data_IF_376297289530
#
_entry.id   IF_376297289530
#
_cell.length_a   1.000
_cell.length_b   1.000
_cell.length_c   1.000
_cell.angle_alpha   90.00
_cell.angle_beta   90.00
_cell.angle_gamma   90.00
#
_symmetry.space_group_name_H-M   'P 1'
#
loop_
_entity.id
_entity.type
_entity.pdbx_description
1 polymer ?
#
# COMPACT_ATOMS: atom_id res chain seq x y z
N UNK A 1 9.70 7.77 64.63
CA UNK A 1 9.62 6.71 63.73
C UNK A 1 8.33 6.28 62.88
N UNK A 2 7.70 6.72 63.33
CA UNK A 2 6.53 6.58 62.22
C UNK A 2 5.92 7.90 60.94
N UNK A 3 6.08 8.72 61.23
CA UNK A 3 5.98 9.32 60.13
C UNK A 3 6.70 9.14 59.07
N UNK A 4 8.19 8.76 59.02
CA UNK A 4 9.43 8.39 57.60
C UNK A 4 8.53 6.98 56.93
N UNK A 5 7.39 6.39 57.79
CA UNK A 5 7.05 5.06 57.01
C UNK A 5 6.24 5.47 55.84
N UNK A 6 5.33 6.83 56.74
CA UNK A 6 3.89 6.88 55.67
C UNK A 6 4.24 7.68 54.50
N UNK A 7 5.75 8.68 54.47
CA UNK A 7 6.28 9.01 53.38
C UNK A 7 6.94 8.15 52.52
N UNK A 8 7.15 7.36 52.67
CA UNK A 8 8.28 5.90 51.63
C UNK A 8 6.84 5.59 51.16
N UNK A 9 6.08 5.10 51.77
CA UNK A 9 4.34 4.61 51.43
C UNK A 9 3.77 5.68 50.52
N UNK A 10 3.99 6.84 50.67
CA UNK A 10 3.68 7.66 49.29
C UNK A 10 4.27 8.06 48.02
N UNK A 11 5.48 8.04 48.22
CA UNK A 11 6.57 8.31 47.52
C UNK A 11 6.69 6.85 46.97
N UNK A 12 6.16 5.69 47.10
CA UNK A 12 5.74 4.69 46.02
C UNK A 12 4.87 4.41 45.29
N UNK A 13 3.74 5.04 45.53
CA UNK A 13 2.36 5.41 44.76
C UNK A 13 2.78 6.17 43.66
N UNK A 14 3.34 7.15 43.68
CA UNK A 14 3.53 8.40 43.08
C UNK A 14 4.58 7.67 41.82
N UNK A 15 5.53 6.53 41.86
CA UNK A 15 6.42 6.29 40.61
C UNK A 15 5.84 5.04 40.08
N UNK A 16 4.10 4.88 40.38
CA UNK A 16 2.99 3.79 39.64
C UNK A 16 2.38 4.30 38.65
N UNK A 17 2.49 5.70 38.43
CA UNK A 17 1.34 6.49 38.17
C UNK A 17 1.70 7.03 36.24
N UNK A 18 3.15 6.83 36.23
CA UNK A 18 3.96 7.21 35.02
C UNK A 18 4.30 6.51 33.78
N UNK A 19 3.92 4.84 33.94
CA UNK A 19 3.54 4.24 32.85
C UNK A 19 2.48 4.85 32.37
N UNK A 20 2.41 5.14 31.07
CA UNK A 20 1.17 5.51 30.29
C UNK A 20 1.24 4.21 29.71
N UNK A 21 -0.36 3.67 30.03
CA UNK A 21 -0.63 2.72 29.16
C UNK A 21 -0.25 2.79 27.91
N UNK A 22 0.37 1.83 27.24
CA UNK A 22 1.13 1.66 25.93
C UNK A 22 -0.62 0.76 25.11
N UNK A 23 -1.52 1.62 24.89
CA UNK A 23 -2.87 1.24 24.11
C UNK A 23 -2.15 0.49 22.94
N UNK A 24 -2.22 -0.95 23.04
CA UNK A 24 -1.56 -1.59 21.79
C UNK A 24 -3.31 -1.50 20.90
N UNK A 25 -3.17 -0.48 19.96
CA UNK A 25 -4.42 -0.51 19.10
C UNK A 25 -4.25 -1.45 18.01
N UNK A 26 -5.74 -2.18 17.95
CA UNK A 26 -5.51 -3.23 17.22
C UNK A 26 -5.47 -2.60 15.71
N UNK A 27 -3.97 -3.14 15.14
CA UNK A 27 -3.29 -2.40 14.04
C UNK A 27 -4.03 -3.19 13.05
N UNK A 28 -5.22 -2.61 12.05
CA UNK A 28 -5.55 -2.91 10.86
C UNK A 28 -4.31 -3.01 9.61
N UNK A 29 -4.39 -4.49 9.70
CA UNK A 29 -3.29 -4.79 8.32
C UNK A 29 -4.12 -4.80 6.82
N UNK A 30 -3.07 -3.89 5.77
CA UNK A 30 -3.78 -4.05 4.75
C UNK A 30 -3.17 -5.10 3.92
N UNK A 31 -2.99 -5.43 2.95
CA UNK A 31 -2.14 -6.47 1.65
C UNK A 31 -2.07 -5.46 0.71
N UNK A 32 -1.08 -5.24 0.21
CA UNK A 32 -1.09 -4.56 -1.37
C UNK A 32 -0.92 -5.61 -2.38
N UNK A 33 -1.71 -5.02 -3.73
CA UNK A 33 -2.73 -6.30 -4.49
C UNK A 33 -2.54 -5.64 -5.78
N UNK A 34 -1.47 -4.98 -6.01
CA UNK A 34 -0.56 -4.53 -7.50
C UNK A 34 0.96 -4.95 -7.58
N UNK A 35 1.52 -5.00 -8.38
CA UNK A 35 2.92 -6.16 -8.33
C UNK A 35 3.95 -5.09 -7.78
N UNK A 36 3.61 -4.02 -7.87
CA UNK A 36 4.99 -2.99 -7.38
C UNK A 36 4.17 -2.05 -6.70
N UNK A 37 4.26 -1.00 -6.05
CA UNK A 37 3.56 0.48 -5.16
C UNK A 37 5.05 0.92 -4.68
N UNK A 38 4.49 2.49 -4.54
CA UNK A 38 5.56 3.38 -3.53
C UNK A 38 4.69 3.84 -2.81
N UNK A 39 5.17 3.62 -1.24
CA UNK A 39 5.03 4.51 -0.12
C UNK A 39 5.14 5.58 -0.37
N UNK A 40 4.45 6.84 0.02
CA UNK A 40 4.86 8.06 -0.77
C UNK A 40 4.84 8.59 0.97
N UNK A 41 6.03 10.50 0.74
CA UNK A 41 5.81 10.96 1.81
C UNK A 41 4.23 12.20 2.26
N UNK A 42 3.80 11.81 1.40
CA UNK A 42 2.59 12.81 1.72
C UNK A 42 1.32 12.24 0.34
N UNK A 43 0.23 12.91 0.69
CA UNK A 43 -1.22 12.21 0.16
C UNK A 43 -1.15 12.85 -1.52
N UNK A 44 -0.34 12.60 -2.32
CA UNK A 44 0.06 13.22 -3.50
C UNK A 44 1.01 11.41 -4.87
N UNK A 45 0.56 11.50 -5.60
CA UNK A 45 1.04 10.66 -6.35
C UNK A 45 2.13 11.30 -6.78
N UNK A 46 2.72 12.17 -6.79
CA UNK A 46 4.08 12.71 -7.11
C UNK A 46 4.83 13.12 -5.62
N UNK A 47 4.33 12.77 -4.73
CA UNK A 47 5.66 13.12 -3.57
C UNK A 47 6.54 12.02 -2.86
N UNK A 48 7.57 12.51 -2.90
CA UNK A 48 8.66 11.90 -2.97
C UNK A 48 8.51 10.13 -2.21
N UNK A 49 9.01 8.85 -2.84
CA UNK A 49 8.85 8.09 -1.89
C UNK A 49 9.97 7.63 -0.57
N UNK A 50 9.40 6.61 0.15
CA UNK A 50 9.83 6.99 1.29
C UNK A 50 9.88 5.28 1.21
N UNK A 51 9.64 4.74 1.01
CA UNK A 51 9.64 2.68 0.81
C UNK A 51 9.09 2.19 -0.35
N UNK A 52 9.52 0.89 -0.83
CA UNK A 52 8.55 0.12 -1.88
C UNK A 52 8.11 -0.78 -1.35
N UNK A 53 6.78 -1.28 -1.54
CA UNK A 53 5.99 -2.42 -1.05
C UNK A 53 5.63 -3.53 -2.87
N UNK A 54 5.66 -4.53 -2.65
CA UNK A 54 5.71 -5.45 -3.60
C UNK A 54 4.27 -6.67 -3.47
N UNK A 55 3.89 -7.25 -4.14
CA UNK A 55 2.17 -7.87 -4.18
C UNK A 55 2.59 -8.85 -3.17
N UNK A 56 1.67 -8.72 -2.16
CA UNK A 56 1.33 -9.50 -1.07
C UNK A 56 2.07 -9.17 0.20
N UNK A 57 2.79 -7.60 -0.12
CA UNK A 57 3.27 -7.10 1.25
C UNK A 57 1.86 -6.68 2.50
N UNK A 58 1.87 -6.88 3.60
CA UNK A 58 1.20 -5.99 4.91
C UNK A 58 1.64 -4.94 5.37
N UNK A 59 1.03 -4.20 5.32
CA UNK A 59 1.01 -3.00 5.60
C UNK A 59 0.06 -2.27 7.18
N UNK A 60 0.54 -2.34 7.74
CA UNK A 60 0.24 -1.70 8.76
C UNK A 60 -0.44 -0.17 8.44
N UNK A 61 -1.85 -0.30 8.58
CA UNK A 61 -2.78 0.79 8.70
C UNK A 61 -2.61 1.63 10.12
N UNK A 62 -2.03 3.04 10.24
CA UNK A 62 -2.09 4.06 10.82
C UNK A 62 -3.23 5.07 10.71
N UNK A 63 -3.35 5.70 10.19
CA UNK A 63 -4.60 6.56 9.94
C UNK A 63 -5.22 5.86 8.54
N UNK A 64 -6.60 6.47 7.78
CA UNK A 64 -7.12 6.53 6.74
C UNK A 64 -7.61 8.29 6.41
N UNK A 65 -7.27 8.88 4.92
CA UNK A 65 -7.39 10.42 5.08
C UNK A 65 -7.82 10.15 3.52
N UNK A 66 -9.46 10.22 3.51
CA UNK A 66 -10.14 10.37 2.09
C UNK A 66 -8.79 9.28 1.45
N UNK A 67 -8.71 9.28 0.06
CA UNK A 67 -8.51 8.07 -0.85
C UNK A 67 -6.71 7.62 -0.24
N UNK A 68 -6.49 8.38 0.89
CA UNK A 68 -4.87 7.84 0.81
C UNK A 68 -4.93 7.11 2.24
N UNK A 69 -4.27 6.32 2.50
CA UNK A 69 -3.91 5.39 3.88
C UNK A 69 -2.95 5.60 4.61
N UNK A 70 -2.84 6.17 5.71
CA UNK A 70 -0.87 5.99 6.01
C UNK A 70 -0.55 4.69 6.85
N UNK A 71 0.20 4.54 6.39
CA UNK A 71 0.87 3.03 6.68
C UNK A 71 2.26 3.08 7.35
N UNK A 72 2.17 2.27 8.59
CA UNK A 72 3.59 1.53 8.72
C UNK A 72 4.43 0.58 7.97
N UNK A 73 5.66 0.54 7.42
CA UNK A 73 6.17 -0.75 6.81
C UNK A 73 7.85 -0.26 7.18
N UNK A 74 8.13 -1.72 7.30
CA UNK A 74 9.81 -2.00 7.66
C UNK A 74 10.26 -0.42 8.57
N UNK A 75 9.60 -0.05 9.35
CA UNK A 75 9.69 0.78 10.72
C UNK A 75 9.68 2.64 10.11
N UNK A 76 9.46 2.47 8.65
CA UNK A 76 8.89 4.45 8.34
C UNK A 76 7.34 4.03 7.56
N UNK A 77 6.89 5.20 8.08
CA UNK A 77 5.46 5.58 7.91
C UNK A 77 5.44 6.74 6.80
N UNK A 78 4.55 6.13 6.29
CA UNK A 78 3.97 6.95 4.75
C UNK A 78 2.75 6.71 4.12
N UNK A 79 2.49 7.20 3.13
CA UNK A 79 1.20 7.00 2.18
C UNK A 79 1.21 6.14 1.21
N UNK A 80 -0.31 5.42 1.21
CA UNK A 80 -0.23 4.57 0.00
C UNK A 80 -1.74 4.97 -0.50
N UNK A 81 -2.16 4.97 -1.74
CA UNK A 81 -3.53 4.92 -2.29
C UNK A 81 -4.06 3.90 -2.11
N UNK A 82 -5.64 4.05 -1.93
CA UNK A 82 -6.35 2.78 -1.52
C UNK A 82 -6.78 1.72 -2.92
N UNK A 83 -6.25 2.63 -3.75
CA UNK A 83 -6.05 1.50 -4.93
C UNK A 83 -5.16 0.32 -5.43
N UNK A 84 -4.28 0.64 -4.46
CA UNK A 84 -2.87 -0.05 -4.40
C UNK A 84 -3.21 -1.06 -3.59
N UNK A 85 -3.73 -1.26 -2.53
CA UNK A 85 -3.94 -2.23 -1.60
C UNK A 85 -5.65 -2.93 -0.88
N UNK A 86 -5.36 -4.43 -1.04
CA UNK A 86 -6.72 -4.68 -0.95
C UNK A 86 -7.13 -4.63 0.87
N UNK A 87 -8.30 -4.36 1.03
CA UNK A 87 -9.21 -4.28 2.77
C UNK A 87 -8.95 -5.48 3.55
N UNK A 88 -8.98 -6.78 3.03
CA UNK A 88 -8.83 -8.22 3.34
C UNK A 88 -7.33 -9.31 3.10
N UNK A 89 -7.19 -8.73 4.00
CA UNK A 89 -5.88 -9.86 4.64
C UNK A 89 -6.75 -11.25 5.59
N UNK A 90 -7.73 -11.62 4.81
CA UNK A 90 -8.48 -13.19 5.16
C UNK A 90 -7.26 -13.78 5.12
N UNK A 91 -6.63 -14.21 6.24
CA UNK A 91 -5.84 -15.63 6.37
C UNK A 91 -6.40 -16.63 6.56
N UNK A 92 -6.96 -16.71 5.59
CA UNK A 92 -7.85 -18.27 5.04
C UNK A 92 -5.89 -19.42 5.32
N UNK A 93 -6.15 -19.67 6.65
CA UNK A 93 -4.82 -20.81 7.05
C UNK A 93 -5.93 -21.95 5.55
N UNK A 94 -4.89 -22.80 5.60
CA UNK A 94 -5.15 -24.02 4.95
C UNK A 94 -6.61 -24.92 5.60
N UNK A 95 -7.62 -24.67 4.79
CA UNK A 95 -8.86 -25.54 4.94
C UNK A 95 -8.61 -26.87 4.91
N UNK A 96 -7.92 -27.52 5.72
CA UNK A 96 -8.50 -29.01 5.99
C UNK A 96 -9.78 -29.80 5.79
N UNK A 97 -10.66 -29.00 5.54
CA UNK A 97 -12.28 -29.72 5.10
C UNK A 97 -12.78 -29.26 4.17
N UNK A 98 -13.37 -29.81 3.12
CA UNK A 98 -13.02 -29.14 1.50
C UNK A 98 -14.39 -28.05 1.35
N UNK A 99 -13.75 -27.23 0.42
CA UNK A 99 -14.40 -26.23 -0.04
C UNK A 99 -13.83 -24.92 -1.08
N UNK A 100 -13.92 -26.14 -2.05
CA UNK A 100 -13.60 -25.03 -3.69
C UNK A 100 -12.02 -23.73 -3.26
N UNK A 101 -10.91 -23.98 -3.64
CA UNK A 101 -9.93 -23.38 -4.60
C UNK A 101 -10.09 -21.93 -4.89
N UNK A 102 -9.99 -20.83 -4.20
CA UNK A 102 -9.85 -19.72 -4.20
C UNK A 102 -8.09 -19.58 -4.88
N UNK A 103 -7.60 -20.73 -4.84
CA UNK A 103 -6.24 -20.76 -5.73
C UNK A 103 -6.41 -20.99 -7.41
N UNK A 104 -7.64 -21.31 -7.68
CA UNK A 104 -8.38 -21.33 -9.56
C UNK A 104 -9.55 -19.91 -9.81
N UNK A 105 -8.84 -19.06 -9.39
CA UNK A 105 -9.32 -18.16 -10.47
C UNK A 105 -8.77 -18.32 -11.88
N UNK A 106 -9.68 -19.19 -12.70
CA UNK A 106 -8.74 -19.57 -14.44
C UNK A 106 -8.51 -17.92 -14.75
N UNK A 107 -7.53 -18.33 -15.37
CA UNK A 107 -7.07 -16.93 -16.49
C UNK A 107 -8.17 -16.46 -17.59
N UNK A 108 -8.80 -17.52 -17.89
CA UNK A 108 -10.27 -17.22 -18.41
C UNK A 108 -11.00 -16.05 -17.54
N UNK A 109 -11.49 -16.39 -16.09
CA UNK A 109 -12.19 -15.21 -15.17
C UNK A 109 -11.57 -14.06 -15.15
N UNK A 110 -10.41 -14.22 -15.00
CA UNK A 110 -9.51 -12.71 -15.09
C UNK A 110 -9.19 -12.14 -16.39
N UNK A 111 -9.29 -12.57 -17.22
CA UNK A 111 -9.68 -12.23 -19.00
C UNK A 111 -10.80 -11.65 -19.10
N UNK A 112 -11.99 -12.18 -18.59
CA UNK A 112 -13.43 -11.72 -18.53
C UNK A 112 -13.78 -10.60 -17.79
N UNK A 113 -13.01 -10.12 -16.78
CA UNK A 113 -13.05 -9.21 -16.04
C UNK A 113 -12.16 -7.97 -16.36
N UNK A 114 -11.00 -8.50 -17.37
CA UNK A 114 -10.12 -7.63 -18.03
C UNK A 114 -10.08 -6.77 -19.69
N UNK A 115 -11.22 -7.42 -20.05
CA UNK A 115 -12.52 -7.31 -21.49
C UNK A 115 -11.49 -7.93 -22.59
N UNK A 116 -11.00 -9.01 -22.06
CA UNK A 116 -9.97 -9.92 -23.16
C UNK A 116 -8.93 -9.83 -23.07
N UNK A 117 -8.41 -8.65 -22.27
CA UNK A 117 -6.43 -8.23 -22.49
C UNK A 117 -5.79 -9.62 -21.69
N UNK A 118 -5.35 -10.22 -22.59
CA UNK A 118 -4.16 -11.55 -22.40
C UNK A 118 -3.62 -11.66 -23.02
N UNK A 119 -2.41 -12.70 -22.62
CA UNK A 119 -0.74 -12.48 -23.26
C UNK A 119 -1.11 -13.53 -24.84
N UNK A 120 -2.10 -14.63 -24.70
CA UNK A 120 -2.86 -15.37 -25.80
C UNK A 120 -3.58 -14.43 -26.83
N UNK A 121 -4.44 -13.50 -26.37
CA UNK A 121 -5.37 -12.82 -27.11
C UNK A 121 -4.24 -12.01 -27.83
N UNK A 122 -2.97 -11.47 -27.32
CA UNK A 122 -1.96 -10.38 -27.77
C UNK A 122 -1.34 -11.35 -29.06
N UNK A 123 -1.13 -12.68 -28.62
CA UNK A 123 -0.01 -13.66 -29.25
C UNK A 123 -0.96 -13.24 -30.99
N UNK A 124 -2.40 -14.17 -30.46
CA UNK A 124 -3.08 -14.02 -31.84
C UNK A 124 -3.25 -13.10 -32.59
N UNK A 125 -3.25 -11.29 -32.13
CA UNK A 125 -3.80 -9.83 -32.40
C UNK A 125 -2.46 -9.90 -33.10
N UNK A 126 -1.02 -10.12 -32.58
CA UNK A 126 0.14 -10.14 -33.39
C UNK A 126 0.07 -10.61 -34.77
N UNK A 127 -0.63 -12.23 -34.85
CA UNK A 127 -0.42 -12.68 -35.71
C UNK A 127 -1.07 -12.32 -37.21
N UNK A 128 -2.38 -11.87 -36.68
CA UNK A 128 -3.88 -11.27 -37.80
C UNK A 128 -3.49 -10.40 -37.79
N UNK A 129 -2.50 -8.88 -37.69
CA UNK A 129 -2.22 -7.58 -37.66
C UNK A 129 -0.79 -7.38 -37.82
N UNK A 130 0.04 -8.24 -38.57
CA UNK A 130 1.55 -7.75 -38.97
C UNK A 130 2.18 -6.50 -39.29
N UNK A 131 1.33 -5.79 -39.56
CA UNK A 131 1.21 -4.40 -40.03
C UNK A 131 1.23 -3.69 -38.93
N UNK A 132 0.88 -4.10 -37.68
CA UNK A 132 1.10 -2.75 -36.48
C UNK A 132 1.98 -2.98 -35.73
N UNK A 133 2.55 -1.99 -35.72
CA UNK A 133 4.13 -1.57 -34.43
C UNK A 133 4.04 -1.96 -33.30
N UNK A 134 3.59 -3.19 -32.69
CA UNK A 134 4.08 -3.55 -31.15
C UNK A 134 5.07 -3.59 -30.55
N UNK A 135 6.38 -3.02 -31.12
CA UNK A 135 7.46 -2.57 -30.52
C UNK A 135 7.53 -1.54 -30.13
N UNK A 136 6.56 -0.80 -30.75
CA UNK A 136 5.81 0.46 -30.28
C UNK A 136 5.10 0.47 -28.77
N UNK A 137 4.38 -0.89 -28.69
CA UNK A 137 4.13 -0.96 -27.46
C UNK A 137 4.28 -0.91 -26.29
N UNK A 138 5.89 -1.96 -26.72
CA UNK A 138 6.81 -2.48 -26.06
C UNK A 138 7.66 -1.26 -25.40
N UNK A 139 7.77 -0.30 -26.30
CA UNK A 139 8.54 0.56 -26.14
C UNK A 139 8.18 1.43 -24.97
N UNK A 140 6.92 1.82 -24.95
CA UNK A 140 5.99 2.53 -24.15
C UNK A 140 5.47 1.73 -22.66
N UNK A 141 5.99 0.20 -22.44
CA UNK A 141 5.59 -0.34 -21.87
C UNK A 141 6.91 0.12 -20.55
N UNK A 142 8.10 -0.03 -21.28
CA UNK A 142 9.17 0.14 -20.65
C UNK A 142 9.73 1.95 -20.63
N UNK A 143 8.69 2.62 -20.91
CA UNK A 143 9.09 4.14 -20.42
C UNK A 143 8.95 3.97 -18.81
N UNK A 144 10.33 4.62 -18.06
CA UNK A 144 10.12 4.60 -16.90
C UNK A 144 10.40 6.01 -16.37
N UNK A 145 9.76 6.94 -15.64
CA UNK A 145 10.60 8.57 -15.16
C UNK A 145 10.67 8.85 -14.03
N UNK A 146 11.92 9.04 -14.33
CA UNK A 146 12.40 9.18 -12.90
C UNK A 146 11.95 10.40 -12.11
N UNK A 147 11.70 10.08 -10.39
CA UNK A 147 11.15 11.64 -9.49
C UNK A 147 11.71 13.25 -10.14
N UNK A 148 12.77 12.78 -10.09
CA UNK A 148 13.44 14.19 -10.75
C UNK A 148 13.14 14.84 -11.68
N UNK A 149 12.54 14.24 -12.77
CA UNK A 149 11.57 14.82 -13.68
C UNK A 149 10.49 15.07 -13.50
N UNK A 150 9.79 14.15 -12.81
CA UNK A 150 8.59 14.62 -12.42
C UNK A 150 8.29 15.95 -11.21
N UNK A 151 9.42 16.04 -10.35
CA UNK A 151 9.15 17.27 -9.38
C UNK A 151 10.12 18.12 -10.78
N UNK A 152 10.87 18.31 -10.98
CA UNK A 152 10.90 19.43 -12.44
C UNK A 152 9.29 19.55 -13.05
N UNK A 153 8.61 18.73 -13.81
CA UNK A 153 7.56 19.04 -14.07
C UNK A 153 6.56 19.62 -13.37
N UNK A 154 6.32 19.48 -12.12
CA UNK A 154 4.94 19.81 -11.20
C UNK A 154 5.78 21.09 -10.83
N UNK A 155 7.02 21.50 -10.54
CA UNK A 155 7.75 23.30 -10.29
C UNK A 155 7.49 23.36 -11.85
N UNK A 156 7.24 23.34 -12.64
CA UNK A 156 7.64 24.16 -13.97
C UNK A 156 5.96 24.46 -13.99
N UNK A 157 5.50 23.23 -14.45
CA UNK A 157 3.71 23.75 -14.23
C UNK A 157 3.07 24.02 -13.32
N UNK A 158 3.83 24.45 -12.30
CA UNK A 158 2.78 25.24 -11.34
C UNK A 158 1.95 24.61 -10.46
N UNK A 159 2.14 22.94 -10.67
CA UNK A 159 1.01 22.10 -10.25
C UNK A 159 0.50 21.67 -9.22
N UNK A 160 1.44 21.92 -8.80
CA UNK A 160 1.64 21.69 -6.51
C UNK A 160 0.38 22.23 -5.37
N UNK A 161 -0.36 23.00 -6.81
CA UNK A 161 -1.62 23.98 -5.18
C UNK A 161 -2.81 23.43 -5.09
N UNK A 162 -3.16 21.72 -5.55
CA UNK A 162 -4.00 21.68 -5.90
C UNK A 162 -4.75 20.67 -5.16
N UNK A 163 -4.01 19.57 -4.29
CA UNK A 163 -4.67 18.48 -3.96
C UNK A 163 -3.78 18.76 -2.10
N UNK A 164 -4.69 20.11 -1.45
CA UNK A 164 -4.68 20.16 -0.20
C UNK A 164 -6.43 19.66 -0.07
N UNK A 165 -6.63 19.03 -0.25
CA UNK A 165 -8.05 18.90 0.67
C UNK A 165 -8.11 18.85 1.65
N UNK A 166 -9.15 19.21 1.88
CA UNK A 166 -9.73 19.66 3.12
C UNK A 166 -10.38 18.50 3.83
#
# INVERSE_FOLDING_TARGET
MKTIKLFAFLALAFISMLFPAISGAASKVVAVTVKKTSIRADKQFFAPTVAEAVYKDRLEVLEESGGWIKVAFSGKNGWIHKSAVGMEVKDKGPSLFGGDDASKVSQEEVALAGKGFNSQVESEYKKKNPSLDFAAVDRMEKITVEDSKVAAFVKDGKLASRETGK
#
